data_IF_455253095224
#
_entry.id   IF_455253095224
#
_cell.length_a   1.000
_cell.length_b   1.000
_cell.length_c   1.000
_cell.angle_alpha   90.00
_cell.angle_beta   90.00
_cell.angle_gamma   90.00
#
_symmetry.space_group_name_H-M   'P 1'
#
loop_
_entity.id
_entity.type
_entity.pdbx_description
1 polymer ?
#
# COMPACT_ATOMS: atom_id res chain seq x y z
N UNK A 1 6.28 -17.22 -4.33
CA UNK A 1 6.08 -16.01 -3.31
C UNK A 1 6.26 -14.84 -3.65
N UNK A 2 5.08 -13.88 -3.74
CA UNK A 2 6.03 -12.30 -4.21
C UNK A 2 7.10 -11.92 -3.60
N UNK A 3 8.01 -11.13 -4.68
CA UNK A 3 9.39 -10.89 -3.53
C UNK A 3 8.93 -9.20 -2.84
N UNK A 4 9.42 -8.91 -1.69
CA UNK A 4 9.63 -8.11 -1.13
C UNK A 4 9.80 -8.45 0.45
N UNK A 5 10.21 -6.94 0.88
CA UNK A 5 10.71 -6.80 2.89
C UNK A 5 8.98 -6.92 3.54
N UNK A 6 7.55 -6.86 2.71
CA UNK A 6 6.41 -7.31 3.49
C UNK A 6 5.98 -8.34 3.44
N UNK A 7 6.40 -9.36 2.35
CA UNK A 7 6.16 -10.98 2.63
C UNK A 7 7.38 -11.26 3.88
N UNK A 8 8.37 -10.90 4.23
CA UNK A 8 9.59 -11.34 5.06
C UNK A 8 8.92 -11.01 6.23
N UNK A 9 8.37 -9.75 6.54
CA UNK A 9 7.84 -9.22 7.74
C UNK A 9 6.86 -10.36 8.37
N UNK A 10 5.84 -9.85 7.22
CA UNK A 10 4.38 -10.87 8.09
C UNK A 10 4.43 -12.01 8.28
N UNK A 11 5.52 -12.75 7.23
CA UNK A 11 5.35 -14.34 7.20
C UNK A 11 5.99 -14.47 9.04
N UNK A 12 7.10 -13.61 9.37
CA UNK A 12 7.36 -13.63 11.01
C UNK A 12 6.03 -13.55 12.17
N UNK A 13 5.24 -12.78 11.59
CA UNK A 13 3.92 -12.56 12.73
C UNK A 13 3.14 -13.72 12.44
N UNK A 14 3.02 -14.36 11.20
CA UNK A 14 2.46 -15.44 11.22
C UNK A 14 2.39 -17.06 12.84
N UNK A 15 3.63 -16.72 13.09
CA UNK A 15 4.22 -17.43 14.56
C UNK A 15 3.73 -16.80 15.75
N UNK A 16 3.01 -15.68 15.66
CA UNK A 16 3.09 -15.21 17.32
C UNK A 16 1.23 -14.87 17.04
N UNK A 17 0.68 -14.58 15.74
CA UNK A 17 -1.31 -13.92 15.70
C UNK A 17 -1.19 -14.92 14.40
N UNK A 18 -2.69 -15.32 14.69
CA UNK A 18 -3.76 -16.07 13.75
C UNK A 18 -4.17 -14.70 12.93
N UNK A 19 -4.23 -14.43 11.19
CA UNK A 19 -4.63 -13.52 11.11
C UNK A 19 -5.01 -13.92 9.26
N UNK A 20 -6.08 -13.44 8.78
CA UNK A 20 -6.85 -14.01 7.07
C UNK A 20 -5.71 -12.75 6.61
N UNK A 21 -5.18 -13.11 5.20
CA UNK A 21 -5.33 -12.35 4.39
C UNK A 21 -5.63 -11.85 3.18
N UNK A 22 -6.04 -10.72 2.54
CA UNK A 22 -6.70 -10.66 1.58
C UNK A 22 -6.00 -9.30 0.74
N UNK A 23 -5.84 -10.24 -0.40
CA UNK A 23 -4.94 -9.82 -1.33
C UNK A 23 -5.39 -10.14 -2.72
N UNK A 24 -4.72 -9.69 -4.16
CA UNK A 24 -4.91 -9.61 -5.24
C UNK A 24 -3.79 -10.66 -5.52
N UNK A 25 -3.97 -11.94 -6.54
CA UNK A 25 -2.87 -12.90 -6.50
C UNK A 25 -1.54 -12.93 -7.84
N UNK A 26 -2.10 -11.85 -8.60
CA UNK A 26 -1.57 -11.08 -9.39
C UNK A 26 -1.57 -11.32 -11.30
N UNK A 27 -2.63 -12.26 -11.25
CA UNK A 27 -3.28 -12.61 -12.80
C UNK A 27 -4.43 -12.92 -12.26
N UNK A 28 -5.03 -12.42 -13.84
CA UNK A 28 -6.63 -12.61 -14.08
C UNK A 28 -7.05 -14.03 -14.52
N UNK A 29 -8.13 -14.52 -13.22
CA UNK A 29 -8.32 -15.92 -13.55
C UNK A 29 -9.70 -15.90 -14.34
N UNK A 30 -10.07 -16.17 -15.40
CA UNK A 30 -11.48 -16.34 -16.12
C UNK A 30 -12.22 -17.27 -15.61
N UNK A 31 -12.04 -18.45 -15.67
CA UNK A 31 -12.48 -19.79 -15.36
C UNK A 31 -12.88 -19.64 -13.62
N UNK A 32 -14.44 -19.61 -13.41
CA UNK A 32 -14.79 -19.53 -12.37
C UNK A 32 -14.23 -20.87 -11.45
N UNK A 33 -14.24 -22.02 -11.96
CA UNK A 33 -14.08 -23.61 -11.40
C UNK A 33 -12.65 -22.88 -10.87
N UNK A 34 -11.13 -22.30 -11.69
CA UNK A 34 -10.35 -22.25 -11.39
C UNK A 34 -10.17 -21.26 -9.66
N UNK A 35 -11.23 -20.10 -10.50
CA UNK A 35 -11.18 -19.48 -9.07
C UNK A 35 -11.58 -20.06 -7.68
N UNK A 36 -12.31 -21.17 -8.02
CA UNK A 36 -12.20 -21.85 -6.48
C UNK A 36 -11.77 -22.84 -6.03
N UNK A 37 -10.68 -23.36 -7.20
CA UNK A 37 -9.64 -23.97 -6.54
C UNK A 37 -8.84 -22.98 -6.28
N UNK A 38 -8.45 -21.97 -6.72
CA UNK A 38 -7.42 -20.92 -5.92
C UNK A 38 -7.18 -20.45 -4.98
N UNK A 39 -9.07 -19.78 -4.84
CA UNK A 39 -9.31 -19.97 -3.33
C UNK A 39 -9.29 -20.80 -1.96
N UNK A 40 -9.47 -21.66 -2.39
CA UNK A 40 -9.45 -22.65 -1.07
C UNK A 40 -8.44 -23.42 -0.65
N UNK A 41 -7.22 -23.39 -1.91
CA UNK A 41 -5.75 -23.52 -1.89
C UNK A 41 -5.14 -22.21 -0.99
N UNK A 42 -5.36 -21.18 -1.23
CA UNK A 42 -4.87 -19.75 -0.63
C UNK A 42 -5.47 -19.85 0.88
N UNK A 43 -6.72 -20.08 1.08
CA UNK A 43 -7.35 -20.13 2.63
C UNK A 43 -6.68 -21.57 3.16
N UNK A 44 -6.71 -22.34 2.57
CA UNK A 44 -6.17 -23.81 3.49
C UNK A 44 -4.60 -23.94 3.81
N UNK A 45 -3.82 -23.17 2.70
CA UNK A 45 -2.32 -23.51 2.51
C UNK A 45 -1.96 -22.10 3.33
N UNK A 46 -2.59 -20.88 3.20
CA UNK A 46 -1.97 -19.79 3.19
C UNK A 46 -2.27 -18.80 4.57
N UNK A 47 -3.93 -18.83 4.84
CA UNK A 47 -4.66 -18.86 5.45
C UNK A 47 -5.16 -16.80 4.72
N UNK A 48 -5.06 -16.89 3.64
CA UNK A 48 -5.32 -16.04 2.10
C UNK A 48 -6.68 -16.25 1.73
N UNK A 49 -7.00 -15.13 1.52
CA UNK A 49 -8.45 -14.89 0.85
C UNK A 49 -8.29 -13.74 -0.65
N UNK A 50 -8.66 -14.23 -1.90
CA UNK A 50 -7.96 -13.69 -3.27
C UNK A 50 -9.17 -12.36 -3.18
N UNK A 51 -8.61 -11.07 -3.48
CA UNK A 51 -9.52 -10.65 -4.69
C UNK A 51 -8.84 -10.26 -5.81
N UNK A 52 -10.76 -10.48 -6.92
CA UNK A 52 -10.59 -10.74 -8.41
C UNK A 52 -10.09 -9.56 -9.08
N UNK A 53 -9.48 -9.23 -9.70
CA UNK A 53 -9.33 -8.17 -10.48
C UNK A 53 -9.29 -8.81 -11.75
N UNK A 54 -9.92 -7.83 -13.14
CA UNK A 54 -9.20 -7.81 -14.41
C UNK A 54 -8.01 -7.10 -14.88
N UNK A 55 -7.34 -8.14 -15.95
CA UNK A 55 -6.20 -7.55 -16.18
C UNK A 55 -6.04 -5.86 -16.45
N UNK A 56 -7.22 -5.52 -16.93
CA UNK A 56 -7.45 -4.02 -17.23
C UNK A 56 -7.47 -3.11 -16.19
N UNK A 57 -8.59 -3.54 -15.30
CA UNK A 57 -8.37 -3.08 -14.19
C UNK A 57 -7.03 -3.01 -13.03
N UNK A 58 -6.39 -4.33 -13.28
CA UNK A 58 -4.84 -4.29 -12.78
C UNK A 58 -4.33 -3.19 -12.88
N UNK A 59 -4.19 -3.21 -14.39
CA UNK A 59 -3.36 -2.55 -15.44
C UNK A 59 -3.30 -1.08 -14.77
N UNK A 60 -4.38 -0.48 -14.96
CA UNK A 60 -4.83 1.25 -14.70
C UNK A 60 -4.81 1.39 -13.30
N UNK A 61 -5.18 0.52 -12.40
CA UNK A 61 -4.89 0.79 -10.68
C UNK A 61 -3.64 0.78 -10.26
N UNK A 62 -2.60 -0.58 -10.56
CA UNK A 62 -1.80 -0.78 -10.39
C UNK A 62 -0.26 0.44 -10.80
N UNK A 63 -0.64 0.08 -11.95
CA UNK A 63 0.76 0.63 -13.56
C UNK A 63 -0.05 2.21 -13.11
N UNK A 64 -1.02 2.48 -13.87
CA UNK A 64 -1.86 3.92 -14.43
C UNK A 64 -1.80 4.83 -12.89
N UNK A 65 -2.73 4.34 -11.78
CA UNK A 65 -2.48 5.62 -10.84
C UNK A 65 -1.64 5.58 -9.93
N UNK A 66 -1.61 4.20 -9.08
CA UNK A 66 -0.47 3.44 -8.32
C UNK A 66 0.66 4.42 -8.31
N UNK A 67 1.51 3.17 -9.32
CA UNK A 67 2.84 3.63 -9.90
C UNK A 67 3.15 5.03 -10.21
N UNK A 68 2.26 5.48 -11.04
CA UNK A 68 2.45 6.45 -12.21
C UNK A 68 2.18 8.22 -11.99
N UNK A 69 1.18 8.21 -10.61
CA UNK A 69 1.11 8.78 -9.80
C UNK A 69 1.76 9.12 -8.07
N UNK A 70 0.80 8.28 -7.49
CA UNK A 70 1.19 8.03 -5.85
C UNK A 70 2.61 7.88 -5.60
N UNK A 71 3.18 7.16 -6.32
CA UNK A 71 4.46 6.59 -5.81
C UNK A 71 5.84 7.69 -6.33
N UNK A 72 5.74 8.27 -7.46
CA UNK A 72 6.43 9.76 -7.81
C UNK A 72 6.35 11.12 -7.00
N UNK A 73 5.15 11.19 -6.68
CA UNK A 73 4.33 11.89 -5.32
C UNK A 73 4.82 11.99 -4.22
N UNK A 74 4.80 10.74 -3.37
CA UNK A 74 5.43 9.86 -2.21
C UNK A 74 7.04 9.93 -2.00
N UNK A 75 7.58 9.88 -3.12
CA UNK A 75 9.13 9.75 -2.98
C UNK A 75 9.66 11.25 -3.66
N UNK A 76 8.70 12.18 -3.63
CA UNK A 76 9.10 14.02 -3.91
C UNK A 76 10.11 13.69 -5.46
N UNK A 77 9.18 13.07 -6.24
CA UNK A 77 9.25 12.92 -7.80
C UNK A 77 8.49 13.49 -8.50
N UNK A 78 7.61 14.87 -8.18
CA UNK A 78 6.76 15.26 -8.92
C UNK A 78 6.75 15.10 -9.98
N UNK A 79 7.71 14.93 -10.91
CA UNK A 79 8.20 15.88 -12.43
C UNK A 79 7.46 14.71 -13.67
N UNK A 80 7.10 13.51 -13.22
CA UNK A 80 6.77 12.58 -13.90
C UNK A 80 5.66 12.10 -13.87
N UNK A 81 4.74 12.70 -12.99
CA UNK A 81 3.21 12.51 -12.71
C UNK A 81 2.06 12.83 -14.16
N UNK A 82 1.36 12.22 -14.71
CA UNK A 82 0.38 12.41 -15.59
C UNK A 82 -1.04 11.80 -15.18
N UNK A 83 -1.52 12.62 -14.55
CA UNK A 83 -2.62 12.17 -13.71
C UNK A 83 -3.79 11.76 -15.56
N UNK A 84 -4.20 11.04 -15.24
CA UNK A 84 -5.54 10.50 -16.12
C UNK A 84 -6.71 9.85 -14.97
N UNK A 85 -8.20 11.02 -15.70
CA UNK A 85 -8.96 9.98 -14.49
C UNK A 85 -9.68 8.73 -15.20
N UNK A 86 -9.32 8.14 -16.13
CA UNK A 86 -9.59 6.77 -16.27
C UNK A 86 -8.94 6.19 -15.73
N UNK A 87 -7.52 6.26 -14.70
CA UNK A 87 -6.81 5.66 -13.87
C UNK A 87 -6.93 5.46 -12.61
N UNK A 88 -8.00 6.79 -12.31
CA UNK A 88 -8.52 7.35 -11.37
C UNK A 88 -9.62 6.49 -10.24
N UNK A 89 -10.60 6.17 -11.39
CA UNK A 89 -11.54 5.76 -11.78
C UNK A 89 -11.51 3.89 -11.42
N UNK A 90 -10.54 3.87 -12.28
CA UNK A 90 -10.06 1.97 -11.71
C UNK A 90 -9.50 1.68 -10.78
N UNK A 91 -8.63 2.58 -10.23
CA UNK A 91 -8.24 2.84 -8.85
C UNK A 91 -9.67 3.25 -7.40
N UNK A 92 -10.33 3.73 -7.66
CA UNK A 92 -11.59 3.62 -7.02
C UNK A 92 -12.53 2.41 -6.93
N UNK A 93 -12.22 1.61 -8.16
CA UNK A 93 -13.30 0.66 -8.44
C UNK A 93 -12.53 -0.63 -7.84
N UNK A 94 -11.04 -0.66 -8.17
CA UNK A 94 -10.13 -1.56 -7.50
C UNK A 94 -10.30 -1.80 -6.03
N UNK A 95 -9.83 -0.20 -5.25
CA UNK A 95 -10.72 -0.15 -3.82
C UNK A 95 -12.02 -0.68 -3.32
N UNK A 96 -12.72 -0.25 -3.70
CA UNK A 96 -14.41 -1.21 -3.69
C UNK A 96 -14.25 -2.83 -3.81
N UNK A 97 -13.85 -3.27 -4.97
CA UNK A 97 -13.81 -4.42 -4.86
C UNK A 97 -12.96 -5.07 -3.82
N UNK A 98 -11.87 -4.21 -3.22
CA UNK A 98 -11.26 -4.87 -1.99
C UNK A 98 -12.33 -4.70 -1.16
N UNK A 99 -13.09 -3.58 -0.70
CA UNK A 99 -13.84 -3.45 0.24
C UNK A 99 -15.05 -4.27 0.57
N UNK A 100 -15.25 -4.76 -0.69
CA UNK A 100 -16.32 -5.63 -1.03
C UNK A 100 -15.90 -6.63 0.04
N UNK A 101 -14.74 -7.79 -0.42
CA UNK A 101 -14.24 -8.73 -0.13
C UNK A 101 -13.51 -8.64 1.74
N UNK A 102 -13.52 -7.38 2.15
CA UNK A 102 -13.00 -7.38 3.05
C UNK A 102 -13.81 -7.21 4.52
N UNK A 103 -15.28 -6.37 3.84
CA UNK A 103 -16.84 -6.46 4.59
C UNK A 103 -17.31 -7.53 4.82
N UNK A 104 -17.29 -8.54 3.62
CA UNK A 104 -18.04 -9.79 4.00
C UNK A 104 -16.96 -10.97 4.53
N UNK A 105 -15.70 -10.47 5.13
CA UNK A 105 -15.08 -11.10 6.14
C UNK A 105 -15.03 -10.92 7.36
N UNK A 106 -15.34 -9.19 7.60
CA UNK A 106 -15.97 -8.87 8.58
C UNK A 106 -17.58 -8.69 9.18
N UNK A 107 -18.14 -8.91 8.49
CA UNK A 107 -19.59 -9.17 9.05
C UNK A 107 -19.40 -10.85 9.24
N UNK A 108 -19.18 -12.02 8.65
CA UNK A 108 -18.75 -13.27 8.95
C UNK A 108 -18.01 -13.11 10.03
N UNK A 109 -16.87 -12.47 10.53
CA UNK A 109 -16.22 -12.67 11.99
C UNK A 109 -17.22 -11.66 13.48
N UNK A 110 -18.12 -10.59 13.20
CA UNK A 110 -18.55 -10.04 13.83
C UNK A 110 -20.02 -10.95 13.94
N UNK A 111 -20.44 -11.78 13.16
CA UNK A 111 -21.32 -12.60 13.37
C UNK A 111 -20.71 -13.74 14.46
N UNK A 112 -19.77 -13.70 14.46
CA UNK A 112 -18.84 -15.27 15.47
C UNK A 112 -18.85 -14.76 16.71
N UNK A 113 -19.18 -13.22 17.01
CA UNK A 113 -18.56 -12.70 18.15
C UNK A 113 -17.25 -11.85 18.11
N UNK A 114 -16.28 -12.22 17.24
CA UNK A 114 -14.89 -11.96 17.15
C UNK A 114 -14.32 -10.10 17.36
N UNK A 115 -13.80 -9.77 17.83
CA UNK A 115 -13.15 -8.52 17.36
C UNK A 115 -12.20 -8.35 15.97
N UNK A 116 -12.31 -7.74 15.52
CA UNK A 116 -11.72 -7.47 14.22
C UNK A 116 -10.99 -6.38 13.93
N UNK A 117 -9.47 -6.26 13.81
CA UNK A 117 -8.35 -5.69 13.63
C UNK A 117 -8.42 -5.95 12.31
N UNK A 118 -8.94 -4.52 11.25
CA UNK A 118 -8.21 -4.78 9.76
C UNK A 118 -7.16 -3.78 9.96
N UNK A 119 -6.41 -4.37 9.71
CA UNK A 119 -4.65 -3.70 9.24
C UNK A 119 -5.01 -3.84 7.90
N UNK A 120 -4.81 -2.21 7.25
CA UNK A 120 -4.23 -2.10 5.95
C UNK A 120 -2.77 -1.99 5.72
N UNK A 121 -2.22 -2.78 5.24
CA UNK A 121 -0.53 -2.55 4.95
C UNK A 121 -0.21 -2.61 3.26
N UNK A 122 -0.12 -2.04 2.63
CA UNK A 122 0.30 -1.21 1.03
C UNK A 122 1.25 -2.85 1.11
N UNK A 123 0.15 -3.77 -0.05
CA UNK A 123 0.87 -5.09 -0.32
C UNK A 123 1.89 -5.36 -1.31
N UNK A 124 2.25 -4.64 -2.15
CA UNK A 124 3.11 -4.66 -2.98
C UNK A 124 4.25 -3.15 -2.63
N UNK A 125 5.68 -3.45 -2.91
CA UNK A 125 6.44 -2.54 -1.99
C UNK A 125 6.34 -1.48 -3.79
N UNK A 126 6.10 -0.32 -3.52
CA UNK A 126 5.19 0.48 -4.45
C UNK A 126 3.39 0.44 -4.36
N UNK A 127 3.12 1.76 -3.21
CA UNK A 127 2.08 2.37 -3.56
C UNK A 127 0.93 2.51 -2.37
N UNK A 128 0.09 3.59 -1.91
CA UNK A 128 -0.81 3.48 -1.46
C UNK A 128 -1.86 2.70 -2.00
N UNK A 129 -1.98 1.94 -2.28
CA UNK A 129 -3.19 0.88 -3.22
C UNK A 129 -4.82 1.22 -2.65
N UNK A 130 -4.43 1.17 -1.66
CA UNK A 130 -5.73 0.99 -0.71
C UNK A 130 -6.38 2.40 0.21
N UNK A 131 -5.99 3.35 -0.22
CA UNK A 131 -5.89 4.58 0.51
C UNK A 131 -7.74 4.89 1.00
N UNK A 132 -8.51 4.86 -0.07
CA UNK A 132 -10.03 4.66 0.12
C UNK A 132 -10.81 3.85 0.73
N UNK A 133 -9.76 2.67 0.84
CA UNK A 133 -10.35 1.37 1.52
C UNK A 133 -11.32 1.87 3.03
N UNK A 134 -10.78 2.08 3.63
CA UNK A 134 -11.46 2.72 5.43
C UNK A 134 -12.56 3.41 4.74
N UNK A 135 -12.52 4.05 4.35
CA UNK A 135 -13.29 5.38 3.67
C UNK A 135 -14.98 4.13 2.85
N UNK A 136 -14.07 3.49 2.13
CA UNK A 136 -15.35 2.57 1.33
C UNK A 136 -15.99 1.99 2.50
N UNK A 137 -15.03 1.10 3.19
CA UNK A 137 -15.31 -0.22 4.46
C UNK A 137 -16.29 0.85 5.50
N UNK A 138 -15.98 1.65 5.82
CA UNK A 138 -16.97 2.33 6.88
C UNK A 138 -18.72 2.84 6.15
N UNK A 139 -18.26 3.17 5.04
CA UNK A 139 -19.60 3.29 4.20
C UNK A 139 -20.47 1.92 3.85
N UNK A 140 -19.90 1.12 3.84
CA UNK A 140 -20.53 -0.20 3.79
C UNK A 140 -21.01 -1.09 5.12
N UNK A 141 -20.21 -0.70 5.94
CA UNK A 141 -20.74 -1.05 7.59
C UNK A 141 -21.50 -0.27 8.46
N UNK A 142 -22.03 1.02 8.05
CA UNK A 142 -22.78 2.09 7.98
C UNK A 142 -24.05 1.93 7.34
N UNK A 143 -24.10 0.94 6.25
CA UNK A 143 -25.44 1.14 5.76
C UNK A 143 -25.91 -0.23 6.63
N UNK A 144 -27.49 -0.32 6.95
CA UNK A 144 -28.17 -0.98 7.29
C UNK A 144 -27.85 -2.41 6.60
N UNK A 145 -27.68 -3.69 7.18
CA UNK A 145 -27.07 -4.94 6.21
C UNK A 145 -28.84 -5.00 5.68
N UNK A 146 -29.17 -5.58 4.35
CA UNK A 146 -30.78 -6.06 4.49
C UNK A 146 -30.85 -7.31 4.39
N UNK A 147 -30.31 -7.68 5.83
CA UNK A 147 -30.70 -9.09 6.65
C UNK A 147 -31.90 -8.95 6.36
N UNK A 148 -32.58 -10.21 6.02
CA UNK A 148 -33.86 -10.30 6.15
C UNK A 148 -34.55 -10.72 8.02
N UNK A 149 -34.82 -9.50 8.14
CA UNK A 149 -35.59 -9.17 9.66
C UNK A 149 -36.58 -10.08 9.63
N UNK A 150 -36.28 -11.22 10.75
CA UNK A 150 -37.38 -11.92 10.98
C UNK A 150 -36.60 -12.84 12.16
N UNK A 151 -36.02 -12.33 12.84
CA UNK A 151 -35.76 -12.73 14.47
C UNK A 151 -35.46 -11.80 15.50
N UNK A 152 -36.65 -11.13 16.25
CA UNK A 152 -36.22 -10.66 17.35
C UNK A 152 -35.72 -11.05 18.38
N UNK A 153 -34.58 -11.13 18.28
CA UNK A 153 -32.81 -11.95 18.91
C UNK A 153 -32.30 -10.88 20.21
N UNK A 154 -32.05 -11.63 21.69
CA UNK A 154 -31.48 -10.23 22.55
C UNK A 154 -30.12 -9.36 21.75
N UNK A 155 -30.44 -8.54 22.20
CA UNK A 155 -29.56 -7.29 21.21
C UNK A 155 -27.71 -8.38 21.28
N UNK A 156 -27.04 -8.76 20.54
CA UNK A 156 -26.02 -9.35 20.22
C UNK A 156 -24.93 -8.27 20.04
N UNK A 157 -24.03 -8.45 20.81
CA UNK A 157 -22.87 -7.64 21.08
C UNK A 157 -22.35 -7.15 19.56
N UNK A 158 -22.74 -6.09 19.43
CA UNK A 158 -22.25 -5.93 17.92
C UNK A 158 -20.77 -5.62 17.96
N UNK A 159 -19.62 -6.28 17.47
CA UNK A 159 -18.52 -6.74 17.80
C UNK A 159 -17.66 -5.13 17.04
N UNK A 160 -16.69 -4.95 18.42
CA UNK A 160 -16.06 -3.36 17.68
C UNK A 160 -15.13 -3.58 16.38
N UNK A 161 -15.13 -3.37 15.26
CA UNK A 161 -14.52 -3.12 14.33
C UNK A 161 -13.66 -1.60 14.50
N UNK A 162 -12.17 -2.29 14.56
CA UNK A 162 -10.83 -1.40 14.52
C UNK A 162 -10.56 -0.99 13.27
N UNK A 163 -10.11 -0.08 12.50
CA UNK A 163 -9.50 -0.15 11.47
C UNK A 163 -7.88 0.94 11.43
N UNK A 164 -6.94 0.05 10.95
CA UNK A 164 -5.32 0.64 11.05
C UNK A 164 -5.00 0.30 9.77
N UNK A 165 -4.54 1.76 8.98
CA UNK A 165 -3.64 1.33 8.20
C UNK A 165 -2.50 2.14 8.24
N UNK A 166 -1.36 1.44 7.71
CA UNK A 166 -0.09 1.63 7.86
C UNK A 166 0.65 1.69 6.55
N UNK A 167 1.30 3.09 6.45
CA UNK A 167 2.18 3.67 4.90
C UNK A 167 3.36 3.25 4.62
N UNK A 168 3.62 2.20 4.10
CA UNK A 168 5.59 1.49 4.08
C UNK A 168 6.17 2.84 2.82
N UNK A 169 5.65 3.74 2.12
CA UNK A 169 5.98 4.75 1.89
C UNK A 169 6.65 5.81 2.63
N UNK A 170 7.24 6.44 2.16
CA UNK A 170 6.99 8.01 2.90
C UNK A 170 6.16 9.02 2.41
N UNK A 171 5.69 9.45 3.43
CA UNK A 171 4.91 10.57 3.28
C UNK A 171 5.04 12.30 3.01
N UNK A 172 4.99 12.77 1.74
CA UNK A 172 5.43 14.29 1.26
C UNK A 172 5.17 15.23 2.16
N UNK A 173 5.94 16.10 2.12
CA UNK A 173 5.84 17.50 2.85
C UNK A 173 4.50 18.19 2.23
N UNK A 174 3.62 19.13 3.32
CA UNK A 174 2.34 19.38 2.58
C UNK A 174 2.73 20.21 1.16
N UNK A 175 3.99 20.66 1.37
CA UNK A 175 4.24 21.87 -0.02
C UNK A 175 3.95 20.74 -1.31
N UNK A 176 5.00 19.83 -0.96
CA UNK A 176 5.09 18.56 -1.86
C UNK A 176 3.50 17.72 -2.56
N UNK A 177 2.88 17.49 -1.43
CA UNK A 177 1.69 17.14 -1.43
C UNK A 177 0.67 17.87 -2.22
N UNK A 178 0.82 19.34 -2.12
CA UNK A 178 0.56 20.01 -2.60
C UNK A 178 0.84 20.78 -3.99
N UNK A 179 1.99 19.88 -4.13
CA UNK A 179 2.23 21.03 -5.59
C UNK A 179 1.43 19.84 -6.84
N UNK A 180 2.18 21.17 -7.83
CA UNK A 180 1.13 21.76 -9.06
C UNK A 180 1.62 21.13 -10.38
N UNK A 181 1.52 20.17 -11.13
CA UNK A 181 1.58 19.44 -12.63
C UNK A 181 1.34 20.73 -13.77
N UNK A 182 1.71 20.65 -14.55
CA UNK A 182 2.08 21.23 -15.95
C UNK A 182 0.98 20.03 -16.75
N UNK A 183 -0.50 20.28 -16.88
CA UNK A 183 -1.04 19.50 -17.84
C UNK A 183 -0.99 20.28 -19.35
N UNK A 184 0.20 20.38 -20.18
CA UNK A 184 0.36 20.85 -21.25
C UNK A 184 0.90 21.98 -21.17
N UNK A 185 1.66 22.54 -21.87
CA UNK A 185 2.07 23.79 -22.30
C UNK A 185 0.92 24.60 -23.07
N UNK A 186 0.11 26.03 -22.51
CA UNK A 186 -0.69 26.31 -23.29
C UNK A 186 -0.14 27.34 -24.52
N UNK A 187 -1.24 27.13 -25.33
CA UNK A 187 -0.08 27.70 -26.48
C UNK A 187 -1.15 29.02 -26.68
N UNK A 188 -1.89 29.08 -25.84
CA UNK A 188 -2.51 30.81 -25.75
C UNK A 188 -3.18 31.18 -24.05
N UNK A 189 -3.04 32.89 -24.32
CA UNK A 189 -3.08 33.34 -23.37
C UNK A 189 -4.44 33.29 -22.47
N UNK A 190 -5.72 32.84 -23.05
CA UNK A 190 -6.83 32.77 -22.75
C UNK A 190 -7.20 31.22 -21.45
N UNK A 191 -5.89 30.84 -21.80
CA UNK A 191 -5.88 29.37 -21.26
C UNK A 191 -5.45 29.28 -20.33
N UNK A 192 -4.18 30.43 -19.84
CA UNK A 192 -3.38 30.11 -18.61
C UNK A 192 -4.34 30.66 -17.22
N UNK A 193 -5.48 31.23 -17.60
CA UNK A 193 -6.14 31.01 -16.17
C UNK A 193 -7.19 29.84 -15.80
N UNK A 194 -7.67 28.88 -17.10
CA UNK A 194 -7.96 27.87 -16.53
C UNK A 194 -6.91 26.74 -16.45
N UNK A 195 -6.13 27.02 -16.64
CA UNK A 195 -5.65 26.04 -16.87
C UNK A 195 -4.75 26.13 -15.16
N UNK A 196 -4.68 27.36 -14.53
CA UNK A 196 -4.33 27.64 -12.94
C UNK A 196 -5.29 26.85 -11.93
N UNK A 197 -6.69 26.73 -12.87
CA UNK A 197 -7.14 26.36 -11.82
C UNK A 197 -7.22 24.41 -12.09
N UNK A 198 -6.54 24.00 -12.99
CA UNK A 198 -6.57 22.24 -13.09
C UNK A 198 -5.01 21.90 -12.73
N UNK A 199 -4.20 22.97 -11.92
CA UNK A 199 -3.29 22.77 -11.74
C UNK A 199 -2.84 21.48 -10.52
N UNK A 200 -3.41 20.97 -9.88
CA UNK A 200 -3.51 20.29 -8.30
C UNK A 200 -3.69 19.13 -8.42
N UNK A 201 -3.30 18.15 -7.92
CA UNK A 201 -3.65 16.65 -7.66
C UNK A 201 -4.99 16.74 -7.47
N UNK A 202 -6.12 15.84 -8.42
CA UNK A 202 -7.29 16.53 -8.24
C UNK A 202 -8.22 15.94 -6.92
N UNK A 203 -8.00 14.99 -6.74
CA UNK A 203 -7.77 14.19 -5.87
C UNK A 203 -7.35 13.90 -4.63
N UNK A 204 -6.48 14.74 -4.43
CA UNK A 204 -5.74 15.40 -3.04
C UNK A 204 -6.74 15.10 -1.35
N UNK A 205 -7.83 15.77 -1.77
CA UNK A 205 -9.07 15.42 -0.73
C UNK A 205 -9.54 14.31 -0.50
N UNK A 206 -9.86 14.07 -1.58
CA UNK A 206 -10.30 12.44 -1.05
C UNK A 206 -9.28 11.56 -0.79
N UNK A 207 -8.27 11.24 -0.99
CA UNK A 207 -6.79 10.15 -0.78
C UNK A 207 -6.57 10.85 1.42
N UNK A 208 -6.65 12.06 1.38
CA UNK A 208 -6.73 12.47 2.76
C UNK A 208 -7.92 11.72 3.47
N UNK A 209 -8.82 12.21 3.12
CA UNK A 209 -10.45 11.68 3.77
C UNK A 209 -10.39 10.24 3.64
N UNK A 210 -10.23 9.20 3.01
CA UNK A 210 -9.85 8.32 2.85
C UNK A 210 -9.45 7.75 4.27
N UNK A 211 -8.10 8.08 4.34
CA UNK A 211 -7.02 7.53 5.74
C UNK A 211 -7.83 8.10 6.99
N UNK A 212 -8.68 9.28 6.85
CA UNK A 212 -9.33 10.06 8.19
C UNK A 212 -10.63 8.95 8.82
N UNK A 213 -10.72 8.02 7.72
CA UNK A 213 -11.68 6.57 8.08
C UNK A 213 -11.23 5.75 9.08
N UNK A 214 -9.99 5.80 9.03
CA UNK A 214 -9.20 4.72 9.94
C UNK A 214 -9.25 5.47 11.63
N UNK A 215 -9.13 4.15 12.68
CA UNK A 215 -9.01 4.38 13.91
C UNK A 215 -7.28 4.94 13.82
N UNK A 216 -6.93 4.12 13.21
CA UNK A 216 -5.26 4.21 13.33
C UNK A 216 -4.60 4.44 12.28
N UNK A 217 -3.65 5.70 11.97
CA UNK A 217 -2.80 5.43 10.75
C UNK A 217 -0.94 5.99 11.20
N UNK A 218 -0.50 4.74 10.86
CA UNK A 218 1.18 4.52 11.10
C UNK A 218 1.47 4.98 9.99
N UNK A 219 3.10 5.52 10.30
CA UNK A 219 4.02 5.51 9.18
C UNK A 219 5.44 5.06 9.76
N UNK A 220 6.37 5.27 9.32
CA UNK A 220 7.48 4.65 9.41
C UNK A 220 8.49 5.75 10.62
N UNK A 221 8.37 6.49 9.97
CA UNK A 221 8.81 7.82 11.18
C UNK A 221 7.79 8.98 11.50
N UNK A 222 8.34 9.58 12.19
CA UNK A 222 7.67 10.51 12.89
C UNK A 222 7.58 11.56 12.19
N UNK A 223 8.23 12.09 11.02
CA UNK A 223 8.27 12.92 10.24
C UNK A 223 7.15 12.80 9.49
N UNK A 224 7.27 11.70 8.82
CA UNK A 224 6.02 11.27 7.75
C UNK A 224 4.70 11.55 8.71
N UNK A 225 4.47 11.42 9.90
CA UNK A 225 3.28 11.46 10.69
C UNK A 225 2.96 12.90 10.30
N UNK A 226 3.98 13.91 10.42
CA UNK A 226 3.88 15.01 11.06
C UNK A 226 3.27 16.09 9.96
N UNK A 227 4.13 15.57 8.34
CA UNK A 227 3.64 16.16 7.06
C UNK A 227 2.31 15.30 6.70
N UNK A 228 1.38 14.20 7.09
CA UNK A 228 0.55 14.54 7.01
C UNK A 228 -0.63 14.74 7.91
N UNK A 229 -0.69 15.03 9.09
CA UNK A 229 -1.13 16.00 10.34
C UNK A 229 -1.14 17.42 9.41
N UNK A 230 -0.15 17.92 9.02
CA UNK A 230 0.20 19.47 8.32
C UNK A 230 -0.79 19.26 6.47
N UNK A 231 -0.76 18.37 6.22
CA UNK A 231 -1.32 18.19 5.00
C UNK A 231 -3.24 18.09 5.11
N UNK A 232 -3.28 17.56 6.13
CA UNK A 232 -4.68 17.32 6.55
C UNK A 232 -5.20 18.96 6.82
N UNK A 233 -4.48 19.49 8.08
CA UNK A 233 -5.06 21.22 8.27
C UNK A 233 -4.81 22.32 7.42
N UNK A 234 -4.04 22.06 6.49
CA UNK A 234 -3.67 22.89 5.56
C UNK A 234 -4.54 22.50 4.51
N UNK A 235 -5.09 21.55 3.38
CA UNK A 235 -6.08 20.73 3.06
C UNK A 235 -7.39 20.94 3.25
N UNK A 236 -7.50 20.25 4.25
CA UNK A 236 -9.04 19.66 4.53
C UNK A 236 -9.34 21.00 5.78
N UNK A 237 -8.41 21.98 6.48
CA UNK A 237 -8.82 23.00 7.53
C UNK A 237 -9.44 22.18 8.84
N UNK A 238 -8.76 20.71 8.98
CA UNK A 238 -9.06 20.36 10.25
C UNK A 238 -7.66 20.51 10.91
N UNK A 239 -8.23 20.90 12.78
CA UNK A 239 -7.37 21.08 13.37
C UNK A 239 -6.31 19.73 13.99
N UNK A 240 -5.25 19.54 14.01
CA UNK A 240 -4.23 18.84 14.17
C UNK A 240 -3.39 18.74 15.76
N UNK A 241 -3.47 17.66 16.60
CA UNK A 241 -2.68 17.53 17.16
C UNK A 241 -1.24 16.61 16.92
N UNK A 242 -0.26 16.53 17.77
CA UNK A 242 1.16 16.01 17.75
C UNK A 242 0.79 14.27 17.49
N UNK A 243 -0.09 13.78 17.90
CA UNK A 243 -0.44 12.50 17.78
C UNK A 243 -2.03 11.65 17.42
N UNK A 244 -2.16 13.16 16.62
CA UNK A 244 -3.24 12.66 15.54
C UNK A 244 -4.49 13.99 15.49
N UNK A 245 -5.97 13.69 14.67
CA UNK A 245 -6.82 14.64 15.19
C UNK A 245 -8.34 14.33 15.42
N UNK A 246 -9.04 15.28 15.06
CA UNK A 246 -10.76 14.77 14.92
C UNK A 246 -11.42 14.88 13.67
N UNK A 247 -11.96 13.91 13.20
CA UNK A 247 -13.09 13.74 12.45
C UNK A 247 -13.80 13.27 12.02
N UNK A 248 -15.75 13.54 11.85
CA UNK A 248 -16.24 12.78 11.71
C UNK A 248 -17.13 12.42 13.18
N UNK A 249 -16.59 13.25 14.02
CA UNK A 249 -16.84 12.63 15.96
C UNK A 249 -15.76 11.63 16.25
N UNK A 250 -14.88 11.23 15.83
CA UNK A 250 -13.92 10.25 15.95
C UNK A 250 -12.49 10.76 15.91
N UNK A 251 -11.80 10.13 16.96
CA UNK A 251 -10.38 10.54 16.99
C UNK A 251 -9.44 9.46 16.62
N UNK A 252 -8.90 9.92 15.40
CA UNK A 252 -8.24 9.59 14.58
C UNK A 252 -6.30 9.24 15.24
N UNK A 253 -5.71 8.64 15.03
CA UNK A 253 -4.59 8.18 16.20
C UNK A 253 -3.69 8.41 15.25
N UNK A 254 -2.69 9.05 14.88
CA UNK A 254 -1.50 9.35 14.05
C UNK A 254 0.10 8.52 15.00
N UNK A 255 0.42 7.84 14.11
CA UNK A 255 1.99 6.85 15.32
C UNK A 255 2.84 6.66 14.40
N UNK A 256 4.24 6.62 14.64
CA UNK A 256 5.25 5.91 14.19
C UNK A 256 5.85 4.45 14.41
N UNK A 257 5.64 3.74 13.35
CA UNK A 257 6.11 2.65 13.76
C UNK A 257 7.14 1.77 12.84
N UNK A 258 8.34 1.91 13.23
CA UNK A 258 9.43 1.34 12.50
C UNK A 258 9.66 0.12 11.99
N UNK A 259 9.75 -0.19 10.81
CA UNK A 259 9.35 -1.71 10.63
C UNK A 259 10.65 -2.54 10.49
N UNK A 260 10.94 -3.90 11.37
CA UNK A 260 11.86 -4.57 11.39
C UNK A 260 11.65 -5.56 10.91
N UNK A 261 13.32 -6.53 10.33
CA UNK A 261 12.85 -8.10 9.77
C UNK A 261 13.15 -8.83 10.79
N UNK A 262 13.32 -10.32 10.90
CA UNK A 262 13.57 -11.24 11.79
C UNK A 262 15.24 -11.55 11.63
N UNK A 263 16.01 -11.16 12.30
CA UNK A 263 17.38 -11.44 12.00
C UNK A 263 17.71 -12.93 12.38
N UNK A 264 17.26 -13.99 12.98
CA UNK A 264 17.08 -15.17 13.15
C UNK A 264 17.45 -16.06 12.03
N UNK A 265 16.46 -15.58 11.01
CA UNK A 265 16.16 -16.37 9.85
C UNK A 265 17.32 -16.16 8.92
N UNK A 266 17.92 -14.99 8.96
CA UNK A 266 19.25 -14.75 8.31
C UNK A 266 20.63 -15.50 8.84
N UNK A 267 20.87 -15.76 10.05
CA UNK A 267 21.46 -16.26 11.08
C UNK A 267 21.96 -18.11 10.29
N UNK A 268 20.42 -18.65 10.57
CA UNK A 268 20.01 -19.83 10.29
C UNK A 268 20.28 -20.23 8.79
N UNK A 269 20.17 -19.31 8.00
CA UNK A 269 20.59 -19.33 6.38
C UNK A 269 21.73 -19.57 6.03
N UNK A 270 22.28 -18.90 7.21
CA UNK A 270 23.64 -18.52 6.89
C UNK A 270 24.14 -20.09 6.99
N UNK A 271 23.93 -21.04 8.11
CA UNK A 271 24.24 -22.07 8.55
C UNK A 271 24.03 -23.37 7.25
N UNK A 272 23.37 -23.01 6.76
CA UNK A 272 22.98 -23.92 5.93
C UNK A 272 24.18 -24.34 4.74
N UNK A 273 24.28 -25.82 4.58
CA UNK A 273 25.64 -26.35 3.71
C UNK A 273 25.35 -25.55 2.32
N UNK A 274 24.10 -25.56 1.88
CA UNK A 274 23.93 -25.37 0.31
C UNK A 274 24.77 -23.69 0.19
N UNK A 275 24.24 -22.87 1.55
CA UNK A 275 24.77 -21.37 1.52
C UNK A 275 26.14 -21.16 1.56
N UNK A 276 26.68 -22.29 2.58
CA UNK A 276 28.26 -22.18 3.01
C UNK A 276 28.95 -22.75 1.65
N UNK A 277 28.66 -23.81 0.93
CA UNK A 277 29.16 -23.77 -0.69
C UNK A 277 29.15 -23.01 -1.54
N UNK A 278 28.35 -21.95 -1.12
CA UNK A 278 28.18 -21.03 -2.60
C UNK A 278 28.86 -19.84 -1.54
N UNK A 279 29.18 -19.64 -0.88
CA UNK A 279 29.85 -18.32 0.13
C UNK A 279 31.53 -18.93 -0.70
N UNK A 280 31.84 -20.53 -0.25
CA UNK A 280 33.40 -20.70 -0.62
C UNK A 280 33.20 -20.74 -2.41
N UNK A 281 32.54 -20.65 -3.11
CA UNK A 281 32.47 -20.84 -4.55
C UNK A 281 32.89 -19.20 -5.12
N UNK A 282 32.07 -18.64 -4.48
CA UNK A 282 31.85 -17.16 -4.51
C UNK A 282 33.57 -16.45 -4.14
N UNK A 283 34.33 -16.75 -2.91
CA UNK A 283 35.13 -16.26 -2.31
C UNK A 283 36.61 -16.72 -3.54
N UNK A 284 36.66 -18.02 -3.82
CA UNK A 284 37.16 -18.82 -4.74
C UNK A 284 37.35 -17.44 -6.29
N UNK A 285 36.14 -17.42 -6.56
CA UNK A 285 35.95 -16.80 -7.85
C UNK A 285 36.80 -15.49 -7.57
N UNK A 286 36.63 -14.91 -6.59
CA UNK A 286 36.61 -13.20 -6.22
C UNK A 286 37.59 -13.04 -5.50
N UNK A 287 38.87 -13.96 -5.35
CA UNK A 287 40.25 -14.16 -4.45
C UNK A 287 40.58 -13.01 -4.96
N UNK A 288 41.70 -11.98 -3.57
CA UNK A 288 42.11 -11.14 -4.33
C UNK A 288 41.55 -9.38 -4.83
N UNK A 289 40.26 -9.86 -4.79
CA UNK A 289 39.21 -8.82 -5.17
C UNK A 289 38.07 -8.21 -4.01
N UNK A 290 37.92 -6.92 -3.75
CA UNK A 290 37.51 -6.06 -2.96
C UNK A 290 35.92 -6.46 -3.61
N UNK A 291 35.05 -7.10 -3.18
CA UNK A 291 32.99 -7.22 -3.49
C UNK A 291 32.69 -5.86 -2.90
N UNK A 292 31.72 -5.14 -3.43
CA UNK A 292 31.08 -4.01 -3.02
C UNK A 292 29.69 -5.00 -3.72
N UNK A 293 28.62 -5.22 -2.33
CA UNK A 293 27.11 -5.69 -3.29
C UNK A 293 25.87 -4.93 -2.57
N UNK A 294 25.41 -4.17 -3.78
CA UNK A 294 24.27 -3.25 -3.90
C UNK A 294 22.97 -4.52 -4.60
N UNK A 295 21.66 -4.40 -3.32
CA UNK A 295 21.23 -5.71 -3.63
C UNK A 295 19.92 -4.71 -3.59
N UNK A 296 19.32 -4.23 -4.82
CA UNK A 296 17.92 -3.02 -4.76
C UNK A 296 17.08 -3.64 -5.96
N UNK A 297 16.00 -3.26 -5.92
CA UNK A 297 14.84 -3.69 -7.15
C UNK A 297 14.99 -2.16 -8.07
N UNK A 298 14.85 -2.79 -9.48
CA UNK A 298 15.35 -1.99 -10.37
C UNK A 298 14.20 -0.31 -10.21
N UNK A 299 14.01 0.00 -9.92
CA UNK A 299 13.07 1.00 -9.77
C UNK A 299 13.29 2.40 -10.48
N UNK A 300 12.39 3.26 -10.94
CA UNK A 300 12.64 4.64 -11.95
C UNK A 300 13.10 5.62 -10.41
N UNK A 301 13.03 5.51 -9.39
CA UNK A 301 13.28 6.36 -8.04
C UNK A 301 14.41 6.75 -8.50
N UNK A 302 15.27 7.55 -8.86
CA UNK A 302 16.84 7.54 -8.69
C UNK A 302 17.02 7.14 -7.25
N UNK A 303 17.88 6.26 -6.98
CA UNK A 303 18.65 7.24 -5.97
C UNK A 303 19.51 7.77 -6.13
N UNK A 304 19.91 8.54 -4.65
CA UNK A 304 20.89 9.93 -4.74
C UNK A 304 21.92 9.77 -5.88
N UNK A 305 22.62 10.22 -7.21
CA UNK A 305 23.33 10.02 -7.80
C UNK A 305 24.80 9.87 -7.06
N UNK A 306 25.48 8.25 -6.74
CA UNK A 306 26.73 8.56 -6.07
C UNK A 306 27.46 7.54 -6.47
N UNK A 307 27.43 6.80 -7.76
CA UNK A 307 28.14 6.02 -8.86
C UNK A 307 28.00 6.29 -10.19
N UNK A 308 28.83 6.79 -10.66
CA UNK A 308 28.63 7.09 -12.30
C UNK A 308 28.72 5.52 -12.66
N UNK A 309 28.01 5.11 -13.99
CA UNK A 309 27.95 3.95 -14.59
C UNK A 309 29.25 3.72 -14.96
N UNK A 310 30.33 2.87 -14.30
CA UNK A 310 31.14 2.22 -14.49
C UNK A 310 31.16 1.71 -16.50
N UNK A 311 31.01 2.36 -17.26
CA UNK A 311 31.05 1.40 -18.71
C UNK A 311 32.43 0.55 -18.41
N UNK A 312 31.56 -0.49 -19.33
CA UNK A 312 32.22 -2.18 -18.62
C UNK A 312 33.17 -2.38 -20.39
N UNK A 313 34.08 -1.46 -20.26
CA UNK A 313 35.08 -1.90 -20.99
C UNK A 313 35.33 -3.31 -21.39
N UNK A 314 34.97 -4.17 -22.33
CA UNK A 314 35.04 -5.15 -22.96
C UNK A 314 36.35 -6.08 -22.73
N UNK A 315 36.04 -7.26 -22.06
CA UNK A 315 37.56 -7.73 -21.96
C UNK A 315 38.73 -8.40 -22.71
N UNK A 316 39.47 -8.00 -22.13
CA UNK A 316 40.62 -8.21 -22.77
C UNK A 316 40.81 -9.35 -23.42
N UNK A 317 41.20 -9.95 -24.84
CA UNK A 317 40.93 -11.56 -25.76
C UNK A 317 41.88 -12.19 -24.61
N UNK A 318 41.95 -13.49 -25.35
CA UNK A 318 42.88 -14.17 -24.35
C UNK A 318 44.00 -14.43 -24.61
#
# INVERSE_FOLDING_TARGET
MSSGGLVSALSGCKKQMTFSWIGWPGLDVRAPAHKTFIAQRLKDEYSCKPVWLSDDLADKHYNGFSNSILWPLFHYHPGEMNFVEAHWEAYKEANMTFAHVVHRDIVEAVERGEDVLVEQRTHLVCCPLKVLLPMMLRELLDRPLDLPSTAPGPATKKGKVSIGFFLHTPFPSSEIYRQVFPLHTPTHRRDAELARLHRILPVRREILLGLLHCDLVGFHTYDYGRHFLSSCTRILGLPAMPNGLAFGGRYVHVGSFPIGIEPAKFHDALLSPAVQKRIASLEHRFQGIKVIVGVDRLESVPSPPRFPPLACSSPPPF
#
